data_IF_657053123403
#
_entry.id   IF_657053123403
#
_cell.length_a   1.000
_cell.length_b   1.000
_cell.length_c   1.000
_cell.angle_alpha   90.00
_cell.angle_beta   90.00
_cell.angle_gamma   90.00
#
_symmetry.space_group_name_H-M   'P 1'
#
loop_
_entity.id
_entity.type
_entity.pdbx_description
1 polymer ?
#
# COMPACT_ATOMS: atom_id res chain seq x y z
N UNK A 1 -29.26 -46.70 41.80
CA UNK A 1 -29.71 -45.65 40.99
C UNK A 1 -28.71 -44.46 41.55
N UNK A 2 -28.47 -44.12 42.44
CA UNK A 2 -27.05 -42.87 42.95
C UNK A 2 -26.05 -42.87 42.32
N UNK A 3 -25.35 -44.33 41.84
CA UNK A 3 -24.60 -44.43 41.06
C UNK A 3 -24.13 -44.03 39.77
N UNK A 4 -25.44 -44.40 38.95
CA UNK A 4 -25.10 -43.65 37.53
C UNK A 4 -25.82 -42.67 37.42
N UNK A 5 -26.29 -41.83 38.16
CA UNK A 5 -26.26 -40.47 38.41
C UNK A 5 -25.44 -39.34 38.29
N UNK A 6 -24.89 -39.69 38.93
CA UNK A 6 -23.42 -39.15 39.38
C UNK A 6 -21.93 -39.38 38.35
N UNK A 7 -22.02 -40.89 38.12
CA UNK A 7 -21.48 -40.88 36.51
C UNK A 7 -21.69 -40.07 35.34
N UNK A 8 -23.16 -40.29 34.89
CA UNK A 8 -23.60 -38.73 33.68
C UNK A 8 -23.14 -37.30 34.72
N UNK A 9 -23.18 -37.38 35.49
CA UNK A 9 -23.10 -35.90 35.71
C UNK A 9 -21.84 -35.38 35.50
N UNK A 10 -20.41 -36.26 36.30
CA UNK A 10 -19.25 -36.36 35.35
C UNK A 10 -18.70 -36.21 34.46
N UNK A 11 -19.32 -36.89 33.20
CA UNK A 11 -19.66 -36.86 31.98
C UNK A 11 -19.75 -36.25 31.16
N UNK A 12 -20.88 -35.21 32.10
CA UNK A 12 -21.34 -34.09 31.93
C UNK A 12 -20.74 -32.97 31.98
N UNK A 13 -19.74 -32.86 33.36
CA UNK A 13 -18.61 -32.02 33.27
C UNK A 13 -17.45 -32.30 32.83
N UNK A 14 -17.30 -32.95 32.41
CA UNK A 14 -16.06 -33.49 31.27
C UNK A 14 -16.27 -32.76 29.98
N UNK A 15 -17.50 -33.50 29.64
CA UNK A 15 -17.68 -32.95 28.33
C UNK A 15 -18.03 -31.31 28.19
N UNK A 16 -18.52 -30.45 29.21
CA UNK A 16 -18.78 -29.38 29.16
C UNK A 16 -17.45 -28.29 29.39
N UNK A 17 -16.55 -29.07 30.01
CA UNK A 17 -15.01 -28.57 30.14
C UNK A 17 -14.35 -28.50 28.80
N UNK A 18 -14.39 -29.73 28.42
CA UNK A 18 -13.36 -30.36 27.07
C UNK A 18 -14.34 -29.31 25.78
N UNK A 19 -15.64 -28.96 25.85
CA UNK A 19 -16.03 -27.83 24.83
C UNK A 19 -16.03 -26.59 25.27
N UNK A 20 -15.76 -25.88 26.28
CA UNK A 20 -15.03 -24.75 26.58
C UNK A 20 -13.36 -25.07 26.06
N UNK A 21 -13.23 -26.03 26.43
CA UNK A 21 -11.60 -26.12 25.68
C UNK A 21 -11.36 -25.98 23.99
N UNK A 22 -12.73 -25.87 23.13
CA UNK A 22 -12.59 -25.30 21.99
C UNK A 22 -12.35 -24.03 21.59
N UNK A 23 -10.74 -24.34 21.48
CA UNK A 23 -9.84 -22.68 21.48
C UNK A 23 -10.54 -21.52 21.58
N UNK A 24 -10.60 -20.56 22.44
CA UNK A 24 -10.22 -19.26 22.18
C UNK A 24 -9.68 -19.08 21.18
N UNK A 25 -9.81 -18.94 19.72
CA UNK A 25 -8.94 -19.01 18.62
C UNK A 25 -8.49 -16.90 19.16
N UNK A 26 -6.86 -17.45 19.00
CA UNK A 26 -6.14 -15.83 19.24
C UNK A 26 -6.30 -14.90 18.10
N UNK A 27 -7.47 -13.86 18.45
CA UNK A 27 -7.66 -13.19 17.24
C UNK A 27 -6.60 -11.72 17.21
N UNK A 28 -6.17 -12.26 17.63
CA UNK A 28 -4.46 -11.08 18.05
C UNK A 28 -4.28 -9.93 16.20
N UNK A 29 -3.73 -9.25 16.81
CA UNK A 29 -3.09 -8.36 15.73
C UNK A 29 -1.62 -8.59 15.21
N UNK A 30 -1.58 -9.68 16.08
CA UNK A 30 -0.05 -10.14 15.86
C UNK A 30 -0.22 -11.25 14.61
N UNK A 31 -1.16 -12.03 14.92
CA UNK A 31 -1.81 -12.93 13.88
C UNK A 31 -1.62 -12.68 12.64
N UNK A 32 -2.41 -11.78 12.05
CA UNK A 32 -2.63 -10.86 10.98
C UNK A 32 -1.38 -10.12 10.75
N UNK A 33 -0.65 -9.82 11.29
CA UNK A 33 0.86 -9.28 10.94
C UNK A 33 1.70 -10.16 10.81
N UNK A 34 1.83 -11.42 10.90
CA UNK A 34 2.63 -12.83 10.43
C UNK A 34 1.94 -13.07 9.84
N UNK A 35 0.64 -13.51 9.08
CA UNK A 35 0.19 -13.77 7.38
C UNK A 35 0.95 -12.29 6.73
N UNK A 36 0.78 -11.10 6.98
CA UNK A 36 1.01 -10.18 6.19
C UNK A 36 2.96 -10.44 5.79
N UNK A 37 3.49 -10.84 6.58
CA UNK A 37 4.59 -10.26 6.44
C UNK A 37 5.34 -10.98 5.02
N UNK A 38 4.91 -11.89 4.22
CA UNK A 38 5.88 -12.30 2.65
C UNK A 38 5.18 -11.22 1.84
N UNK A 39 4.05 -10.66 2.23
CA UNK A 39 3.49 -9.37 1.22
C UNK A 39 3.71 -8.82 1.74
N UNK A 40 4.89 -7.96 2.40
CA UNK A 40 5.71 -6.89 2.99
C UNK A 40 6.78 -6.66 1.68
N UNK A 41 7.27 -8.14 0.97
CA UNK A 41 8.08 -7.76 0.20
C UNK A 41 7.61 -6.77 -1.21
N UNK A 42 6.52 -7.18 -1.04
CA UNK A 42 5.30 -6.13 -2.30
C UNK A 42 5.38 -4.76 -1.84
N UNK A 43 5.85 -4.46 -0.57
CA UNK A 43 5.86 -2.99 0.09
C UNK A 43 6.23 -2.50 0.24
N UNK A 44 7.82 -3.02 0.59
CA UNK A 44 9.01 -2.87 1.05
C UNK A 44 10.18 -2.85 0.58
N UNK A 45 10.32 -3.57 -0.84
CA UNK A 45 10.62 -3.50 -2.23
C UNK A 45 9.97 -2.84 -2.75
N UNK A 46 10.48 -1.93 -3.47
CA UNK A 46 9.38 -0.70 -4.57
C UNK A 46 8.75 -2.11 -5.54
N UNK A 47 7.57 -1.58 -5.03
CA UNK A 47 6.39 -2.45 -5.87
C UNK A 47 6.60 -3.01 -6.96
N UNK A 48 7.32 -2.56 -7.82
CA UNK A 48 7.77 -3.17 -9.25
C UNK A 48 8.89 -3.93 -9.18
N UNK A 49 9.76 -4.12 -8.09
CA UNK A 49 11.17 -4.69 -8.52
C UNK A 49 11.15 -6.05 -7.93
N UNK A 50 9.89 -6.56 -7.63
CA UNK A 50 9.36 -7.50 -6.59
C UNK A 50 9.79 -9.10 -7.06
N UNK A 51 10.43 -9.56 -8.54
CA UNK A 51 11.01 -10.11 -9.16
C UNK A 51 11.41 -9.88 -10.60
N UNK A 52 12.81 -9.95 -11.31
CA UNK A 52 13.23 -9.37 -12.62
C UNK A 52 13.42 -10.30 -13.48
N UNK A 53 12.72 -12.37 -13.29
CA UNK A 53 12.92 -13.02 -13.70
C UNK A 53 11.60 -14.29 -13.65
N UNK A 54 11.65 -14.98 -14.27
CA UNK A 54 10.38 -16.46 -13.95
C UNK A 54 10.79 -16.90 -12.73
N UNK A 55 12.46 -17.70 -12.79
CA UNK A 55 12.92 -18.45 -11.73
C UNK A 55 12.43 -17.46 -10.21
N UNK A 56 12.76 -16.53 -10.19
CA UNK A 56 12.93 -15.15 -9.27
C UNK A 56 10.80 -15.84 -8.47
N UNK A 57 10.08 -15.80 -9.29
CA UNK A 57 8.66 -15.96 -9.20
C UNK A 57 8.07 -16.67 -8.97
N UNK A 58 9.12 -17.93 -9.42
CA UNK A 58 8.76 -19.51 -9.09
C UNK A 58 9.03 -19.38 -7.77
N UNK A 59 9.81 -19.04 -6.98
CA UNK A 59 10.70 -19.08 -5.72
C UNK A 59 9.80 -18.41 -4.68
N UNK A 60 9.40 -17.02 -5.22
CA UNK A 60 8.85 -16.39 -4.52
C UNK A 60 7.03 -16.56 -3.86
N UNK A 61 6.66 -16.69 -4.81
CA UNK A 61 4.84 -17.41 -4.89
C UNK A 61 4.37 -18.28 -4.08
N UNK A 62 5.06 -19.17 -3.79
CA UNK A 62 4.47 -20.06 -2.59
C UNK A 62 4.23 -19.08 -1.39
N UNK A 63 5.37 -18.65 -0.90
CA UNK A 63 5.71 -17.41 0.25
C UNK A 63 4.18 -16.77 0.15
N UNK A 64 3.88 -15.85 -1.27
CA UNK A 64 2.68 -15.39 -1.42
C UNK A 64 1.33 -16.13 -1.52
N UNK A 65 1.60 -17.09 -1.95
CA UNK A 65 -0.17 -17.67 -1.51
C UNK A 65 0.03 -17.97 -0.46
N UNK A 66 0.94 -18.74 0.31
CA UNK A 66 0.62 -18.99 2.18
C UNK A 66 0.27 -17.76 2.81
N UNK A 67 0.87 -16.46 2.53
CA UNK A 67 0.06 -15.65 3.34
C UNK A 67 -0.93 -15.12 2.94
N UNK A 68 -1.49 -15.17 1.54
CA UNK A 68 -3.10 -14.69 1.24
C UNK A 68 -3.91 -15.65 1.95
N UNK A 69 -3.68 -17.27 2.26
CA UNK A 69 -4.14 -18.60 2.52
C UNK A 69 -4.20 -17.99 3.88
N UNK A 70 -3.25 -17.78 4.78
CA UNK A 70 -3.34 -17.32 6.31
C UNK A 70 -4.55 -16.05 6.54
N UNK A 71 -4.30 -14.84 5.70
CA UNK A 71 -4.97 -13.87 5.73
C UNK A 71 -6.97 -14.44 5.39
N UNK A 72 -6.95 -15.64 4.60
CA UNK A 72 -8.19 -15.82 4.29
C UNK A 72 -8.67 -16.54 5.31
N UNK A 73 -8.05 -17.52 6.55
CA UNK A 73 -8.16 -18.47 7.60
C UNK A 73 -8.67 -17.44 8.65
N UNK A 74 -7.68 -16.43 8.84
CA UNK A 74 -7.83 -15.25 9.69
C UNK A 74 -8.97 -14.18 9.99
N UNK A 75 -9.87 -14.35 8.36
CA UNK A 75 -10.63 -13.18 8.28
C UNK A 75 -11.82 -13.97 8.20
N UNK A 76 -11.68 -15.52 7.77
CA UNK A 76 -13.05 -16.52 8.47
C UNK A 76 -13.57 -16.38 10.32
N UNK A 77 -12.02 -16.85 10.65
CA UNK A 77 -11.97 -16.79 12.13
C UNK A 77 -12.25 -15.93 13.07
N UNK A 78 -11.92 -14.89 12.17
CA UNK A 78 -11.62 -13.55 13.92
C UNK A 78 -12.53 -11.95 13.22
N UNK A 79 -13.53 -12.17 12.06
CA UNK A 79 -13.68 -11.47 11.69
C UNK A 79 -15.47 -11.78 11.44
N UNK A 80 -16.33 -10.64 11.66
CA UNK A 80 -17.56 -10.92 11.40
C UNK A 80 -17.63 -10.93 10.01
N UNK A 81 -19.03 -11.40 9.24
CA UNK A 81 -19.34 -11.10 7.84
C UNK A 81 -18.77 -9.37 7.29
N UNK A 82 -19.83 -8.62 7.88
CA UNK A 82 -19.31 -7.36 7.28
C UNK A 82 -17.80 -6.70 7.64
N UNK A 83 -17.21 -7.53 8.83
CA UNK A 83 -15.80 -6.77 8.96
C UNK A 83 -15.05 -7.73 7.66
N UNK A 84 -15.35 -8.97 7.11
CA UNK A 84 -14.63 -9.27 6.53
C UNK A 84 -14.78 -9.14 5.02
N UNK A 85 -16.01 -8.59 5.01
CA UNK A 85 -16.58 -8.18 3.83
C UNK A 85 -15.79 -7.07 3.23
N UNK A 86 -15.15 -6.21 4.02
CA UNK A 86 -14.53 -4.64 3.75
C UNK A 86 -13.65 -4.66 4.01
N UNK A 87 -12.47 -5.93 4.63
CA UNK A 87 -11.57 -6.27 4.21
C UNK A 87 -11.18 -6.74 3.10
N UNK A 88 -11.95 -7.51 2.72
CA UNK A 88 -11.91 -8.20 1.09
C UNK A 88 -11.79 -7.46 0.26
N UNK A 89 -12.83 -5.96 0.26
CA UNK A 89 -12.94 -4.93 -0.45
C UNK A 89 -11.60 -4.32 -0.68
N UNK A 90 -10.60 -4.10 0.41
CA UNK A 90 -9.60 -3.50 0.89
C UNK A 90 -8.41 -4.52 0.53
N UNK A 91 -8.24 -6.07 0.62
CA UNK A 91 -7.41 -6.34 -0.02
C UNK A 91 -7.19 -7.15 -1.09
N UNK A 92 -8.44 -6.78 -2.15
CA UNK A 92 -8.49 -7.60 -3.59
C UNK A 92 -7.94 -7.39 -4.38
N UNK A 93 -7.32 -6.32 -4.73
CA UNK A 93 -6.47 -5.69 -5.78
C UNK A 93 -4.71 -6.35 -5.38
N UNK A 94 -4.88 -6.41 -4.26
CA UNK A 94 -2.98 -6.94 -3.99
C UNK A 94 -3.47 -8.95 -4.11
N UNK A 95 -4.43 -9.38 -3.88
CA UNK A 95 -4.87 -10.82 -4.19
C UNK A 95 -4.83 -10.86 -5.37
N UNK A 96 -5.47 -10.06 -6.35
CA UNK A 96 -5.48 -10.24 -7.61
C UNK A 96 -4.16 -10.27 -8.24
N UNK A 97 -3.24 -9.38 -8.16
CA UNK A 97 -2.41 -9.21 -8.29
C UNK A 97 -1.36 -10.35 -8.20
N UNK A 98 -1.34 -10.76 -7.14
CA UNK A 98 -0.66 -12.21 -6.78
C UNK A 98 -0.87 -13.63 -7.39
N UNK A 99 -2.10 -13.49 -7.67
CA UNK A 99 -2.85 -14.47 -8.65
C UNK A 99 -2.70 -14.55 -9.58
N UNK A 100 -2.52 -13.61 -10.17
CA UNK A 100 -2.07 -13.06 -11.90
C UNK A 100 -0.82 -13.09 -12.30
N UNK A 101 0.33 -12.61 -11.23
CA UNK A 101 1.49 -12.84 -11.55
C UNK A 101 2.06 -14.46 -11.08
N UNK A 102 1.35 -15.03 -10.22
CA UNK A 102 2.01 -16.36 -9.98
C UNK A 102 1.10 -17.44 -11.09
N UNK A 103 0.57 -17.19 -11.69
CA UNK A 103 0.16 -17.98 -12.57
C UNK A 103 0.41 -17.94 -13.86
N UNK A 104 1.12 -18.61 -14.35
CA UNK A 104 1.34 -18.59 -15.89
C UNK A 104 0.51 -18.04 -16.87
N UNK A 105 0.43 -17.50 -17.87
CA UNK A 105 -0.06 -16.60 -18.42
C UNK A 105 0.08 -15.07 -18.92
N UNK A 106 -0.61 -14.35 -19.64
CA UNK A 106 -0.41 -13.49 -20.25
C UNK A 106 -0.22 -11.70 -19.10
N UNK A 107 -0.78 -12.36 -18.17
CA UNK A 107 -0.18 -11.29 -17.04
C UNK A 107 1.26 -11.36 -16.82
N UNK A 108 1.44 -12.32 -16.28
CA UNK A 108 2.84 -12.90 -16.08
C UNK A 108 3.85 -12.23 -16.99
N UNK A 109 3.57 -12.97 -18.46
CA UNK A 109 4.27 -12.69 -19.51
C UNK A 109 4.72 -10.78 -19.63
N UNK A 110 4.04 -10.68 -19.64
CA UNK A 110 3.35 -8.72 -19.52
C UNK A 110 4.43 -8.24 -18.36
N UNK A 111 4.51 -8.97 -17.41
CA UNK A 111 4.99 -8.11 -16.23
C UNK A 111 6.60 -8.28 -16.31
N UNK A 112 7.13 -9.86 -16.67
CA UNK A 112 8.51 -9.99 -16.98
C UNK A 112 9.16 -9.43 -18.09
N UNK A 113 8.29 -9.30 -19.55
CA UNK A 113 8.64 -8.06 -20.26
C UNK A 113 9.61 -6.86 -19.55
N UNK A 114 8.64 -6.40 -18.67
CA UNK A 114 9.07 -5.14 -17.93
C UNK A 114 9.96 -4.96 -16.82
N UNK A 115 9.71 -6.39 -16.27
CA UNK A 115 10.54 -6.53 -14.58
C UNK A 115 11.98 -6.22 -14.85
N UNK A 116 12.96 -6.71 -15.94
CA UNK A 116 14.31 -6.21 -16.13
C UNK A 116 14.03 -4.75 -15.89
N UNK A 117 13.69 -4.17 -16.76
CA UNK A 117 14.17 -2.42 -16.65
C UNK A 117 13.38 -1.80 -15.30
N UNK A 118 12.42 -2.09 -14.97
CA UNK A 118 11.75 -1.56 -13.77
C UNK A 118 12.68 -1.56 -12.45
N UNK A 119 13.31 -2.86 -12.24
CA UNK A 119 14.55 -3.39 -10.94
C UNK A 119 15.50 -1.97 -11.65
N UNK A 120 16.17 -1.11 -12.91
CA UNK A 120 17.06 -0.26 -13.14
C UNK A 120 16.44 0.93 -12.33
N UNK A 121 14.76 0.67 -12.22
CA UNK A 121 14.18 2.16 -12.08
C UNK A 121 13.83 2.26 -10.47
N UNK A 122 14.34 1.32 -9.59
CA UNK A 122 14.13 0.89 -8.15
C UNK A 122 14.37 1.69 -7.19
N UNK A 123 15.23 2.49 -7.00
CA UNK A 123 15.99 3.51 -6.34
C UNK A 123 15.08 4.88 -6.59
N UNK A 124 14.40 5.12 -7.85
CA UNK A 124 13.10 6.15 -8.02
C UNK A 124 12.14 6.07 -7.70
N UNK A 125 11.33 4.71 -7.72
CA UNK A 125 10.33 4.23 -7.03
C UNK A 125 10.35 4.50 -5.66
N UNK A 126 11.65 4.19 -5.09
CA UNK A 126 11.77 4.13 -3.79
C UNK A 126 11.67 5.70 -3.23
N UNK A 127 12.32 6.80 -3.77
CA UNK A 127 11.86 8.08 -3.78
C UNK A 127 10.50 8.34 -3.75
N UNK A 128 9.78 8.06 -5.10
CA UNK A 128 8.41 8.19 -5.01
C UNK A 128 7.67 7.55 -3.79
N UNK A 129 7.70 6.76 -3.15
CA UNK A 129 7.04 5.98 -2.20
C UNK A 129 7.01 6.68 -0.89
N UNK A 130 8.38 6.69 -0.94
CA UNK A 130 8.46 7.56 0.57
C UNK A 130 7.72 8.60 1.19
N UNK A 131 6.83 9.28 0.42
CA UNK A 131 6.39 10.41 0.80
C UNK A 131 5.02 9.94 1.41
N UNK A 132 4.19 8.99 0.50
CA UNK A 132 3.16 8.40 0.60
C UNK A 132 3.45 7.74 2.17
N UNK A 133 4.32 6.83 2.28
CA UNK A 133 4.41 5.87 3.43
C UNK A 133 4.32 7.13 4.59
N UNK A 134 5.30 8.10 4.62
CA UNK A 134 5.33 9.30 5.30
C UNK A 134 3.95 9.90 6.17
N UNK A 135 3.00 10.09 4.91
CA UNK A 135 1.77 10.64 4.99
C UNK A 135 0.94 9.65 5.71
N UNK A 136 0.89 8.21 5.40
CA UNK A 136 0.16 7.34 6.10
C UNK A 136 0.84 7.29 7.33
N UNK A 137 1.85 7.06 7.65
CA UNK A 137 2.21 7.23 9.41
C UNK A 137 2.25 8.49 9.89
N UNK A 138 1.76 9.87 9.33
CA UNK A 138 1.27 10.68 9.83
C UNK A 138 -0.13 10.48 9.88
N UNK A 139 -0.72 10.35 9.16
CA UNK A 139 -2.11 10.23 9.42
C UNK A 139 -2.91 8.86 10.47
N UNK A 140 -2.11 7.59 10.83
CA UNK A 140 -2.41 7.01 11.78
C UNK A 140 -1.84 7.39 13.09
N UNK A 141 -0.77 8.10 13.34
CA UNK A 141 -0.15 9.05 14.36
C UNK A 141 -1.60 10.22 14.84
N UNK A 142 -2.06 10.66 13.72
CA UNK A 142 -2.77 11.70 14.45
C UNK A 142 -4.08 11.13 14.84
N UNK A 143 -4.86 10.23 14.22
CA UNK A 143 -5.49 9.51 15.10
C UNK A 143 -5.30 8.47 16.13
N UNK A 144 -3.90 8.50 17.14
CA UNK A 144 -3.72 8.36 18.33
C UNK A 144 -3.61 9.38 19.27
N UNK A 145 -2.92 10.94 18.82
CA UNK A 145 -2.58 11.91 19.44
C UNK A 145 -4.07 12.79 19.80
N UNK A 146 -4.05 13.17 21.00
CA UNK A 146 -5.32 13.97 21.48
C UNK A 146 -5.25 15.63 20.60
N UNK A 147 -4.21 16.15 20.39
CA UNK A 147 -3.78 17.55 20.03
C UNK A 147 -3.38 17.97 18.39
N UNK A 148 -4.17 16.61 17.44
CA UNK A 148 -4.25 17.04 16.01
C UNK A 148 -5.45 16.12 15.44
N UNK A 149 -6.19 17.49 15.37
CA UNK A 149 -7.49 17.05 15.18
C UNK A 149 -7.28 17.60 13.49
N UNK A 150 -7.71 16.20 12.64
CA UNK A 150 -7.62 15.64 11.10
C UNK A 150 -8.84 15.84 11.05
N UNK A 151 -9.58 16.31 10.27
CA UNK A 151 -11.38 15.71 9.76
C UNK A 151 -11.08 14.95 9.04
N UNK A 152 -11.92 14.14 8.96
CA UNK A 152 -12.33 12.89 8.21
C UNK A 152 -11.78 13.30 6.70
N UNK A 153 -12.98 14.18 6.18
CA UNK A 153 -12.52 14.90 4.75
C UNK A 153 -10.51 14.98 4.96
N UNK A 154 -10.21 15.77 5.12
CA UNK A 154 -8.74 16.29 5.33
C UNK A 154 -8.11 14.86 5.51
N UNK A 155 -8.60 14.18 6.12
CA UNK A 155 -7.42 12.63 6.06
C UNK A 155 -7.48 11.79 4.58
N UNK A 156 -9.12 12.14 4.17
CA UNK A 156 -9.15 11.62 2.74
C UNK A 156 -8.30 11.93 1.58
N UNK A 157 -8.54 13.53 1.65
CA UNK A 157 -8.11 14.13 0.67
C UNK A 157 -6.83 14.20 1.03
N UNK A 158 -5.66 14.36 2.19
CA UNK A 158 -4.31 13.58 2.15
C UNK A 158 -3.63 12.68 1.28
N UNK A 159 -4.49 11.88 1.51
CA UNK A 159 -4.11 10.07 1.59
C UNK A 159 -3.86 10.13 -0.07
N UNK A 160 -5.28 10.84 -0.26
CA UNK A 160 -5.68 10.36 -1.99
C UNK A 160 -4.81 11.33 -2.41
N UNK A 161 -4.00 12.61 -2.50
CA UNK A 161 -3.54 13.53 -3.18
C UNK A 161 -2.24 12.70 -3.20
N UNK A 162 -1.57 12.30 -2.11
CA UNK A 162 0.05 11.52 -1.89
C UNK A 162 -0.32 10.47 -2.53
N UNK A 163 -0.99 9.90 -2.62
CA UNK A 163 -1.14 8.53 -3.62
C UNK A 163 -0.69 8.98 -5.21
N UNK A 164 -1.96 9.97 -5.37
CA UNK A 164 -1.71 10.24 -6.99
C UNK A 164 -0.58 10.81 -7.40
N UNK A 165 0.12 11.42 -6.31
CA UNK A 165 1.67 11.89 -6.44
C UNK A 165 2.61 10.47 -6.70
N UNK A 166 1.96 9.40 -5.48
CA UNK A 166 3.19 8.77 -5.87
C UNK A 166 2.60 7.64 -7.03
N UNK A 167 1.80 7.57 -7.46
CA UNK A 167 1.52 7.30 -9.22
C UNK A 167 2.02 8.30 -10.40
N UNK A 168 1.87 9.17 -10.20
CA UNK A 168 2.76 9.88 -11.39
C UNK A 168 4.03 10.31 -11.25
N UNK A 169 4.89 10.34 -9.67
CA UNK A 169 6.41 10.29 -10.23
C UNK A 169 6.89 8.92 -10.07
N UNK A 170 6.02 7.36 -9.97
CA UNK A 170 6.64 6.37 -10.52
C UNK A 170 6.28 5.88 -11.94
N UNK A 171 5.15 6.55 -12.26
CA UNK A 171 4.78 6.72 -14.24
C UNK A 171 6.43 7.61 -14.75
N UNK A 172 6.31 8.44 -13.77
CA UNK A 172 7.52 9.25 -14.86
C UNK A 172 8.68 8.49 -14.44
N UNK A 173 9.24 8.36 -13.51
CA UNK A 173 10.52 7.34 -13.53
C UNK A 173 10.18 6.50 -14.40
N UNK A 174 9.46 5.95 -14.45
CA UNK A 174 9.80 4.61 -15.34
C UNK A 174 9.59 5.12 -16.91
N UNK A 175 9.01 6.11 -17.58
CA UNK A 175 8.58 7.18 -18.85
C UNK A 175 10.16 7.08 -19.23
N UNK A 176 10.70 7.81 -18.02
CA UNK A 176 12.43 8.58 -18.62
C UNK A 176 13.51 7.19 -18.48
N UNK A 177 13.09 6.09 -18.13
CA UNK A 177 14.47 5.37 -17.76
C UNK A 177 13.81 4.35 -19.29
N UNK A 178 12.72 3.55 -18.84
CA UNK A 178 12.31 2.30 -19.55
C UNK A 178 11.88 3.05 -20.80
N UNK A 179 11.51 4.11 -20.72
CA UNK A 179 10.31 4.03 -22.38
C UNK A 179 8.52 4.39 -22.01
N UNK A 180 7.65 4.72 -22.42
CA UNK A 180 6.22 4.68 -22.26
C UNK A 180 5.17 3.55 -22.29
N UNK A 181 5.64 2.29 -22.82
CA UNK A 181 5.06 1.40 -22.76
C UNK A 181 5.43 0.78 -21.19
N UNK A 182 6.77 0.77 -20.17
CA UNK A 182 6.70 0.28 -19.59
C UNK A 182 6.22 1.11 -18.39
N UNK A 183 5.67 2.57 -18.68
CA UNK A 183 5.62 3.56 -17.80
C UNK A 183 3.65 3.14 -17.52
N UNK A 184 3.09 3.00 -19.05
CA UNK A 184 1.91 2.68 -18.64
C UNK A 184 1.58 1.03 -17.80
N UNK A 185 2.45 0.33 -18.17
CA UNK A 185 2.36 -0.92 -17.31
C UNK A 185 3.05 -0.33 -15.75
N UNK A 186 3.91 0.49 -15.33
CA UNK A 186 3.94 0.28 -14.00
C UNK A 186 2.47 1.44 -13.67
N UNK A 187 1.76 2.62 -13.92
CA UNK A 187 0.90 3.04 -13.70
C UNK A 187 -0.27 2.26 -13.18
N UNK A 188 -0.95 0.93 -14.35
CA UNK A 188 -1.52 0.11 -14.54
C UNK A 188 -1.63 -0.95 -13.01
N UNK A 189 -0.55 -1.07 -12.85
CA UNK A 189 0.57 -2.19 -11.91
C UNK A 189 0.39 -1.61 -10.69
N UNK A 190 0.59 -0.33 -10.27
CA UNK A 190 0.29 0.97 -9.00
C UNK A 190 -1.34 0.52 -8.95
N UNK A 191 -1.77 1.20 -9.73
CA UNK A 191 -3.57 1.32 -9.44
C UNK A 191 -4.23 -0.09 -8.96
N UNK A 192 -3.96 -1.40 -9.92
CA UNK A 192 -3.94 -2.73 -9.37
C UNK A 192 -4.07 -3.13 -8.52
N UNK A 193 -2.47 -2.31 -7.82
CA UNK A 193 -2.02 -2.81 -6.34
C UNK A 193 -2.83 -2.60 -5.35
N UNK A 194 -3.03 -1.10 -5.60
CA UNK A 194 -4.07 -0.31 -4.22
C UNK A 194 -5.46 -0.67 -3.75
N UNK A 195 -5.30 -0.47 -2.97
CA UNK A 195 -6.90 -0.80 -2.17
C UNK A 195 -8.24 -0.09 -2.76
N UNK A 196 -9.44 -1.20 -3.40
CA UNK A 196 -10.44 -0.25 -3.50
C UNK A 196 -11.00 0.32 -3.23
N UNK A 197 -10.56 0.60 -1.86
CA UNK A 197 -10.96 1.71 -0.95
C UNK A 197 -9.95 3.29 -1.27
N UNK A 198 -8.83 3.16 -1.22
CA UNK A 198 -8.18 4.04 -2.41
C UNK A 198 -8.79 4.75 -3.65
N UNK A 199 -9.20 3.42 -4.35
CA UNK A 199 -9.94 3.92 -5.81
C UNK A 199 -11.23 4.64 -5.26
N UNK A 200 -12.12 4.40 -4.79
CA UNK A 200 -13.20 4.81 -4.34
C UNK A 200 -13.23 5.98 -3.51
N UNK A 201 -12.58 6.32 -2.80
CA UNK A 201 -12.65 7.39 -2.14
C UNK A 201 -11.98 8.71 -2.89
N UNK A 202 -10.57 8.07 -3.60
CA UNK A 202 -9.64 8.93 -4.26
C UNK A 202 -10.05 9.12 -5.58
N UNK A 203 -11.36 8.64 -6.32
CA UNK A 203 -11.39 8.80 -7.70
C UNK A 203 -11.70 10.19 -8.30
N UNK A 204 -12.37 11.61 -7.21
CA UNK A 204 -11.75 12.79 -7.85
C UNK A 204 -10.87 13.97 -7.10
N UNK A 205 -9.50 13.20 -7.20
CA UNK A 205 -8.20 13.76 -6.20
C UNK A 205 -7.12 12.89 -7.58
N UNK A 206 -7.64 13.76 -8.12
CA UNK A 206 -6.40 13.48 -9.53
C UNK A 206 -5.77 14.59 -9.97
N UNK A 207 -4.70 14.85 -10.75
CA UNK A 207 -4.22 15.77 -11.36
C UNK A 207 -4.43 16.94 -12.00
N UNK A 208 -4.58 18.42 -11.86
CA UNK A 208 -5.96 19.03 -12.48
C UNK A 208 -7.25 18.94 -11.59
N UNK A 209 -7.35 18.57 -10.96
CA UNK A 209 -8.80 18.48 -10.45
C UNK A 209 -9.16 19.60 -9.57
N UNK A 210 -7.90 20.48 -9.02
CA UNK A 210 -8.13 21.25 -8.21
C UNK A 210 -7.98 21.15 -6.53
N UNK A 211 -8.46 19.45 -6.36
CA UNK A 211 -8.79 19.36 -4.70
C UNK A 211 -7.31 18.91 -4.04
N UNK A 212 -6.21 18.99 -4.94
CA UNK A 212 -4.98 18.78 -4.37
C UNK A 212 -3.82 19.98 -4.19
N UNK A 213 -4.41 21.26 -4.42
CA UNK A 213 -3.60 22.34 -4.64
C UNK A 213 -2.54 22.90 -3.41
N UNK A 214 -2.84 22.00 -2.29
CA UNK A 214 -1.85 22.70 -1.21
C UNK A 214 -0.27 21.58 -1.51
N UNK A 215 -0.79 20.38 -2.31
CA UNK A 215 0.63 19.44 -2.31
C UNK A 215 1.43 19.79 -3.68
N UNK A 216 0.83 20.88 -4.86
CA UNK A 216 1.89 21.14 -6.22
C UNK A 216 2.57 22.21 -5.14
N UNK A 217 2.42 22.69 -4.15
CA UNK A 217 2.84 24.00 -3.78
C UNK A 217 4.31 24.07 -2.93
N UNK A 218 5.11 23.17 -2.66
CA UNK A 218 6.18 22.12 -2.32
C UNK A 218 7.35 22.57 -3.17
N UNK A 219 7.37 22.82 -4.40
CA UNK A 219 8.84 23.36 -5.04
C UNK A 219 9.19 24.98 -4.84
N UNK A 220 10.38 24.55 -4.14
CA UNK A 220 10.79 26.17 -3.79
C UNK A 220 10.82 26.48 -4.95
N UNK A 221 10.05 27.65 -5.34
CA UNK A 221 10.27 28.38 -6.55
C UNK A 221 11.22 29.40 -6.25
N UNK A 222 12.82 29.14 -6.72
CA UNK A 222 13.46 30.08 -6.79
C UNK A 222 13.23 31.30 -7.58
N UNK A 223 12.68 31.99 -7.00
CA UNK A 223 11.93 33.02 -7.68
C UNK A 223 13.21 33.96 -7.61
N UNK A 224 14.47 33.90 -8.65
CA UNK A 224 15.49 34.84 -8.55
C UNK A 224 14.59 36.26 -9.01
N UNK A 225 14.88 37.25 -8.06
CA UNK A 225 13.62 38.45 -8.31
C UNK A 225 14.81 39.20 -9.27
N UNK A 226 14.43 39.21 -10.21
CA UNK A 226 15.44 39.33 -11.39
C UNK A 226 15.41 41.21 -11.63
N UNK A 227 14.69 42.20 -10.68
CA UNK A 227 14.73 43.46 -9.96
C UNK A 227 16.43 43.24 -8.87
N UNK A 228 16.72 42.42 -8.06
CA UNK A 228 18.04 42.87 -7.35
C UNK A 228 19.10 42.52 -8.32
N UNK A 229 19.33 42.16 -9.68
CA UNK A 229 20.46 41.67 -10.39
C UNK A 229 20.31 42.82 -11.25
N UNK A 230 18.94 43.72 -11.56
CA UNK A 230 19.10 45.25 -12.11
C UNK A 230 19.94 45.85 -11.82
N UNK A 231 19.73 46.20 -10.14
CA UNK A 231 20.11 47.41 -9.13
C UNK A 231 21.17 47.32 -9.06
N UNK A 232 21.82 45.47 -8.98
CA UNK A 232 23.27 45.43 -8.82
C UNK A 232 24.24 45.88 -10.16
N UNK A 233 23.71 45.72 -11.36
CA UNK A 233 23.98 46.04 -12.46
C UNK A 233 24.17 47.54 -13.14
N UNK A 234 23.07 48.33 -12.13
CA UNK A 234 23.18 49.77 -12.28
C UNK A 234 23.97 50.37 -11.04
N UNK A 235 23.79 50.06 -9.96
CA UNK A 235 24.97 50.28 -9.05
C UNK A 235 26.69 50.44 -9.28
N UNK A 236 26.87 49.30 -10.17
CA UNK A 236 27.89 48.84 -10.85
C UNK A 236 28.65 49.87 -12.21
N UNK A 237 27.51 49.94 -12.49
CA UNK A 237 28.07 50.84 -14.04
C UNK A 237 27.51 52.07 -13.53
N UNK A 238 27.07 52.93 -12.00
CA UNK A 238 26.60 54.22 -11.44
C UNK A 238 28.57 54.71 -11.00
N UNK A 239 28.82 53.61 -9.83
CA UNK A 239 30.01 53.40 -9.19
C UNK A 239 31.45 53.68 -10.47
N UNK A 240 31.34 52.87 -11.42
CA UNK A 240 32.33 53.19 -12.82
C UNK A 240 32.45 53.64 -13.56
N UNK A 241 32.05 55.27 -13.48
CA UNK A 241 31.71 56.32 -14.26
C UNK A 241 32.17 57.62 -13.68
#
# INVERSE_FOLDING_TARGET
MNTHRNMIAKIITVLSIIVCYVSSEDCGQEELTNCARPLQILQSTSELSIAAKKEELEKLCPDLHNGLHCIRSYTRRCMTLQQRNQFNKMYHGTNQVIRDLCKEGQYQDEFLKHAPCLRVVQAEYEVCTKRYQETMAFINQAKTQENVTLTEDESVRTVCCSFTEYLDCSEQAARKTCGEETAQFTRGFLDKMSSTLVKTYCDSYYKGSGRCREFESAAPSLGLSTSLILSALLSYLLLNR
#
